data_IF_932723346543
#
_entry.id   IF_932723346543
#
_cell.length_a   1.000
_cell.length_b   1.000
_cell.length_c   1.000
_cell.angle_alpha   90.00
_cell.angle_beta   90.00
_cell.angle_gamma   90.00
#
_symmetry.space_group_name_H-M   'P 1'
#
loop_
_entity.id
_entity.type
_entity.pdbx_description
1 polymer ?
#
# COMPACT_ATOMS: atom_id res chain seq x y z
N UNK A 1 -4.81 7.76 22.69
CA UNK A 1 -6.07 7.80 21.30
C UNK A 1 -6.86 6.60 21.35
N UNK A 2 -7.75 6.54 20.66
CA UNK A 2 -8.75 6.02 21.11
C UNK A 2 -8.65 4.38 20.68
N UNK A 3 -8.81 2.72 21.37
CA UNK A 3 -8.23 1.80 20.93
C UNK A 3 -8.21 1.42 19.75
N UNK A 4 -7.07 1.24 18.67
CA UNK A 4 -6.65 0.73 17.43
C UNK A 4 -6.06 -0.79 17.82
N UNK A 5 -6.22 -1.68 16.60
CA UNK A 5 -6.09 -2.88 17.28
C UNK A 5 -4.53 -3.62 17.76
N UNK A 6 -4.39 -3.06 18.80
CA UNK A 6 -3.05 -3.54 19.68
C UNK A 6 -3.54 -5.09 20.11
N UNK A 7 -2.69 -6.06 19.66
CA UNK A 7 -2.69 -7.34 20.48
C UNK A 7 -2.51 -7.53 21.89
N UNK A 8 -1.95 -6.39 22.05
CA UNK A 8 -0.95 -6.29 23.66
C UNK A 8 -2.10 -5.30 24.38
N UNK A 9 -3.07 -5.07 24.38
CA UNK A 9 -4.30 -4.71 24.92
C UNK A 9 -4.09 -2.83 25.46
N UNK A 10 -5.28 -2.38 24.99
CA UNK A 10 -5.52 -0.85 25.48
C UNK A 10 -4.82 0.37 25.15
N UNK A 11 -3.48 0.31 24.61
CA UNK A 11 -3.19 1.21 24.26
C UNK A 11 -2.98 1.95 22.99
N UNK A 12 -2.35 3.05 22.09
CA UNK A 12 -1.88 2.64 20.79
C UNK A 12 -0.75 2.24 20.80
N UNK A 13 -0.70 0.74 20.12
CA UNK A 13 0.09 -0.06 19.63
C UNK A 13 0.50 0.37 18.30
N UNK A 14 1.90 -0.20 17.92
CA UNK A 14 2.00 -0.58 16.54
C UNK A 14 0.63 -1.72 16.23
N UNK A 15 0.31 -1.69 14.86
CA UNK A 15 -0.68 -2.70 14.34
C UNK A 15 0.41 -3.11 13.24
N UNK A 16 0.64 -4.86 13.70
CA UNK A 16 1.57 -5.48 12.71
C UNK A 16 1.18 -6.33 12.17
N UNK A 17 1.38 -6.63 11.13
CA UNK A 17 1.20 -7.99 9.98
C UNK A 17 2.48 -7.98 9.20
N UNK A 18 3.00 -7.86 7.88
CA UNK A 18 3.40 -7.52 6.74
C UNK A 18 4.37 -6.39 7.22
N UNK A 19 3.64 -5.35 7.85
CA UNK A 19 4.15 -3.73 7.84
C UNK A 19 4.28 -3.57 9.51
N UNK A 20 4.38 -2.68 10.44
CA UNK A 20 4.22 -2.39 11.72
C UNK A 20 3.64 -0.69 11.15
N UNK A 21 2.51 -0.41 11.25
CA UNK A 21 1.86 0.68 11.50
C UNK A 21 1.99 1.33 12.69
N UNK A 22 2.78 2.58 12.90
CA UNK A 22 2.59 3.44 14.09
C UNK A 22 1.93 4.94 14.68
N UNK A 23 0.86 5.09 15.09
CA UNK A 23 0.05 6.29 15.39
C UNK A 23 0.75 6.88 16.65
N UNK A 24 1.40 7.67 16.80
CA UNK A 24 2.09 8.74 18.14
C UNK A 24 0.64 9.07 18.68
N UNK A 25 0.99 9.00 19.88
CA UNK A 25 -0.20 10.11 21.05
C UNK A 25 -0.04 11.19 21.08
N UNK A 26 1.27 11.50 20.22
CA UNK A 26 1.57 12.94 19.94
C UNK A 26 2.96 13.08 18.54
N UNK A 27 2.59 13.83 17.47
CA UNK A 27 3.47 13.34 16.23
C UNK A 27 4.64 14.56 16.58
N UNK A 28 4.79 15.11 17.42
CA UNK A 28 5.96 15.90 18.16
C UNK A 28 7.00 14.67 18.36
N UNK A 29 6.58 13.78 18.58
CA UNK A 29 7.83 12.40 18.96
C UNK A 29 8.05 11.59 17.85
N UNK A 30 7.56 11.95 16.63
CA UNK A 30 8.24 11.28 15.31
C UNK A 30 9.48 11.23 15.06
N UNK A 31 10.30 11.80 15.81
CA UNK A 31 12.03 12.50 15.10
C UNK A 31 12.45 11.28 16.70
N UNK A 32 12.18 11.24 17.87
CA UNK A 32 12.32 10.25 18.48
C UNK A 32 12.10 8.85 18.72
N UNK A 33 10.95 8.33 17.88
CA UNK A 33 10.42 7.35 17.86
C UNK A 33 11.40 6.66 16.81
N UNK A 34 11.62 7.65 15.36
CA UNK A 34 12.46 6.57 14.39
C UNK A 34 13.52 6.77 15.02
N UNK A 35 14.20 7.58 15.84
CA UNK A 35 15.70 7.00 16.75
C UNK A 35 15.76 6.21 17.31
N UNK A 36 14.88 5.81 17.86
CA UNK A 36 14.65 4.57 18.49
C UNK A 36 14.44 3.56 17.57
N UNK A 37 13.77 3.22 16.64
CA UNK A 37 13.22 2.25 16.05
C UNK A 37 14.56 2.31 15.16
N UNK A 38 15.39 3.22 14.39
CA UNK A 38 16.63 2.86 13.80
C UNK A 38 17.81 2.47 14.69
N UNK A 39 17.90 2.66 16.13
CA UNK A 39 18.87 2.47 16.69
C UNK A 39 18.80 0.91 17.19
N UNK A 40 17.11 0.38 16.84
CA UNK A 40 17.18 -1.26 17.32
C UNK A 40 16.83 -1.94 15.71
N UNK A 41 16.91 -1.56 14.97
CA UNK A 41 16.58 -1.82 13.31
C UNK A 41 17.04 -3.68 13.11
N UNK A 42 18.28 -4.17 13.77
CA UNK A 42 18.73 -5.30 13.57
C UNK A 42 17.58 -6.45 14.35
N UNK A 43 17.67 -5.52 15.48
CA UNK A 43 16.71 -6.60 16.19
C UNK A 43 15.17 -6.90 16.46
N UNK A 44 14.45 -5.69 15.50
CA UNK A 44 13.32 -5.83 15.41
C UNK A 44 13.16 -6.38 13.29
N UNK A 45 14.39 -6.60 12.98
CA UNK A 45 14.40 -7.06 11.50
C UNK A 45 13.88 -5.57 10.43
N UNK A 46 13.95 -4.60 10.79
CA UNK A 46 13.50 -3.27 10.11
C UNK A 46 14.21 -3.10 8.97
N UNK A 47 13.79 -3.15 7.71
CA UNK A 47 14.19 -2.52 6.54
C UNK A 47 13.70 -1.29 6.16
N UNK A 48 13.13 -0.61 5.62
CA UNK A 48 12.84 1.01 5.52
C UNK A 48 11.91 1.15 6.60
N UNK A 49 12.27 2.96 6.95
CA UNK A 49 11.29 3.30 8.02
C UNK A 49 10.58 4.93 7.44
N UNK A 50 9.46 4.64 6.80
CA UNK A 50 8.70 5.64 6.35
C UNK A 50 8.27 6.86 7.08
N UNK A 51 8.45 8.16 7.68
CA UNK A 51 7.47 9.26 8.34
C UNK A 51 7.86 10.58 7.78
N UNK A 52 6.99 11.19 8.23
CA UNK A 52 6.68 13.07 7.39
C UNK A 52 6.63 13.15 6.04
N UNK A 53 7.55 13.69 5.19
CA UNK A 53 7.12 13.75 3.74
C UNK A 53 7.51 12.58 3.16
N UNK A 54 7.70 10.62 3.60
CA UNK A 54 8.31 10.20 2.55
C UNK A 54 6.75 9.24 2.83
N UNK A 55 6.38 9.72 3.91
CA UNK A 55 4.76 8.44 4.06
C UNK A 55 3.85 9.43 3.08
N UNK A 56 3.98 10.82 2.48
CA UNK A 56 2.77 11.39 1.93
C UNK A 56 2.99 11.44 0.31
N UNK A 57 4.04 10.48 0.48
CA UNK A 57 4.57 9.65 -1.45
C UNK A 57 3.27 8.87 -2.00
N UNK A 58 2.99 7.89 -0.97
CA UNK A 58 2.03 6.71 -1.17
C UNK A 58 0.54 7.15 -0.46
N UNK A 59 0.42 7.96 0.59
CA UNK A 59 -1.02 7.96 1.57
C UNK A 59 -0.87 9.78 1.93
N UNK A 60 -2.22 10.26 2.26
CA UNK A 60 -2.58 11.48 2.69
C UNK A 60 -1.73 11.47 3.91
N UNK A 61 -1.11 12.83 4.03
CA UNK A 61 -0.57 13.07 4.91
C UNK A 61 -0.83 13.33 6.37
N UNK A 62 0.13 12.66 7.28
CA UNK A 62 -0.81 12.25 8.68
C UNK A 62 -1.23 13.25 9.63
N UNK A 63 -1.90 13.09 10.22
CA UNK A 63 -2.82 14.29 11.29
C UNK A 63 -4.20 14.07 11.21
N UNK A 64 -4.78 15.29 12.21
CA UNK A 64 -6.54 14.77 12.41
C UNK A 64 -6.75 16.51 11.09
N UNK A 65 -7.84 15.88 10.95
CA UNK A 65 -8.51 16.75 9.73
C UNK A 65 -8.40 18.60 10.76
N UNK A 66 -8.78 19.62 9.89
CA UNK A 66 -8.30 19.81 8.89
C UNK A 66 -6.83 19.42 8.37
N UNK A 67 -5.88 19.28 9.30
CA UNK A 67 -4.30 19.40 8.69
C UNK A 67 -4.15 17.65 8.10
N UNK A 68 -4.41 17.09 8.39
CA UNK A 68 -3.87 15.95 7.99
C UNK A 68 -5.32 14.61 8.09
N UNK A 69 -4.95 13.85 7.26
CA UNK A 69 -5.51 12.65 7.41
C UNK A 69 -5.36 11.17 8.54
N UNK A 70 -6.29 11.44 9.84
CA UNK A 70 -5.93 9.84 10.57
C UNK A 70 -6.33 8.89 10.62
N UNK A 71 -6.31 8.22 9.32
CA UNK A 71 -6.48 7.02 8.75
C UNK A 71 -4.78 6.96 8.62
N UNK A 72 -3.86 7.97 8.62
CA UNK A 72 -2.84 7.57 8.08
C UNK A 72 -1.45 7.84 9.19
N UNK A 73 -0.75 6.63 9.61
CA UNK A 73 0.11 6.88 10.44
C UNK A 73 0.91 7.18 10.25
N UNK A 74 1.92 7.74 11.61
CA UNK A 74 2.53 8.82 11.40
C UNK A 74 4.28 8.22 11.07
N UNK A 75 4.66 7.03 11.02
CA UNK A 75 5.30 6.19 10.89
C UNK A 75 4.89 4.61 10.09
N UNK A 76 5.40 4.32 9.19
CA UNK A 76 5.21 2.61 8.84
C UNK A 76 6.64 2.33 8.88
N UNK A 77 7.16 0.86 9.58
CA UNK A 77 8.12 0.63 9.29
C UNK A 77 7.94 -0.61 8.26
N UNK A 78 8.62 -1.30 7.18
CA UNK A 78 8.82 -2.02 6.33
C UNK A 78 9.77 -3.16 7.21
N UNK A 79 9.59 -4.39 7.56
CA UNK A 79 10.89 -5.63 7.62
C UNK A 79 11.48 -5.34 6.72
N UNK A 80 12.45 -5.91 6.53
CA UNK A 80 13.24 -6.44 5.27
C UNK A 80 12.92 -7.96 4.78
N UNK A 81 12.99 -7.98 3.79
CA UNK A 81 12.43 -8.83 3.04
C UNK A 81 12.36 -10.62 3.29
N UNK A 82 11.56 -11.33 3.79
CA UNK A 82 11.63 -12.53 4.46
C UNK A 82 10.72 -12.54 5.51
N UNK A 83 10.76 -11.26 6.70
CA UNK A 83 10.39 -11.18 7.90
C UNK A 83 8.92 -10.71 7.67
N UNK A 84 7.76 -11.34 8.75
CA UNK A 84 6.95 -10.71 9.21
C UNK A 84 6.85 -10.04 10.56
N UNK A 85 6.05 -9.65 10.66
CA UNK A 85 5.91 -9.62 12.28
C UNK A 85 4.49 -9.92 13.01
N UNK A 86 4.54 -10.92 13.25
CA UNK A 86 3.59 -11.65 14.09
C UNK A 86 4.17 -12.22 15.12
N UNK A 87 2.85 -12.40 16.71
CA UNK A 87 3.10 -13.31 17.10
C UNK A 87 2.22 -14.24 17.07
N UNK A 88 2.03 -14.99 15.85
CA UNK A 88 1.63 -16.08 15.84
C UNK A 88 2.54 -17.15 15.67
N UNK A 89 2.23 -18.20 16.07
CA UNK A 89 3.60 -19.49 15.96
C UNK A 89 2.60 -20.13 14.95
N UNK A 90 1.72 -19.81 14.08
CA UNK A 90 0.99 -21.26 12.79
C UNK A 90 1.74 -20.13 11.95
N UNK A 91 1.44 -18.70 11.61
CA UNK A 91 1.77 -18.13 10.52
C UNK A 91 3.17 -18.03 9.81
N UNK A 92 2.72 -18.53 8.79
CA UNK A 92 4.22 -19.20 8.21
C UNK A 92 4.70 -18.17 6.91
N UNK A 93 3.46 -17.29 6.58
CA UNK A 93 3.95 -16.20 5.13
C UNK A 93 2.97 -15.28 5.53
N UNK A 94 2.79 -14.34 5.28
CA UNK A 94 2.09 -13.12 4.75
C UNK A 94 2.57 -12.27 3.78
N UNK A 95 1.36 -11.31 3.00
CA UNK A 95 1.50 -10.44 2.24
C UNK A 95 1.27 -9.36 2.62
N UNK A 96 0.88 -7.86 2.01
CA UNK A 96 0.45 -6.84 2.21
C UNK A 96 1.70 -5.50 2.68
N UNK A 97 2.90 -6.10 2.69
CA UNK A 97 4.29 -4.99 2.56
C UNK A 97 4.58 -4.75 1.24
N UNK A 98 5.62 -3.92 0.86
CA UNK A 98 6.23 -2.74 0.13
C UNK A 98 7.01 -3.90 -0.45
N UNK A 99 7.19 -4.92 -0.20
CA UNK A 99 8.15 -5.38 -1.28
C UNK A 99 7.62 -5.83 -2.77
N UNK A 100 8.34 -6.17 -3.32
CA UNK A 100 7.80 -6.07 -5.18
C UNK A 100 7.06 -8.26 -4.99
N UNK A 101 6.99 -8.69 -4.33
CA UNK A 101 6.51 -10.08 -4.16
C UNK A 101 5.42 -9.85 -3.21
N UNK A 102 4.77 -8.42 -1.97
CA UNK A 102 3.57 -8.43 -1.94
C UNK A 102 2.86 -7.63 -2.91
N UNK A 103 3.52 -6.78 -4.33
CA UNK A 103 2.75 -5.96 -4.83
C UNK A 103 2.63 -5.51 -6.06
N UNK A 104 3.55 -7.67 -6.85
CA UNK A 104 3.82 -7.16 -8.21
C UNK A 104 2.62 -8.39 -8.20
N UNK A 105 1.33 -8.46 -9.23
CA UNK A 105 0.35 -9.52 -9.38
C UNK A 105 0.36 -10.32 -10.75
N UNK A 106 0.15 -11.46 -11.47
CA UNK A 106 -0.23 -11.89 -12.29
C UNK A 106 -1.35 -10.96 -12.79
N UNK A 107 -1.27 -10.40 -14.36
CA UNK A 107 -2.31 -9.77 -15.21
C UNK A 107 -2.65 -11.11 -16.11
N UNK A 108 -3.68 -11.34 -16.41
CA UNK A 108 -4.29 -12.00 -17.66
C UNK A 108 -5.66 -11.62 -18.44
N UNK A 109 -5.53 -11.40 -19.40
CA UNK A 109 -6.46 -10.85 -20.27
C UNK A 109 -7.24 -11.92 -21.07
N UNK A 110 -7.81 -12.09 -21.53
CA UNK A 110 -8.75 -13.28 -22.07
C UNK A 110 -10.13 -12.89 -23.43
N UNK A 111 -10.26 -13.00 -24.33
CA UNK A 111 -11.24 -12.50 -25.42
C UNK A 111 -11.00 -13.14 -26.29
N UNK A 112 -11.83 -13.94 -27.10
CA UNK A 112 -11.75 -14.61 -28.26
C UNK A 112 -11.09 -14.26 -29.44
N UNK A 113 -11.31 -12.49 -29.71
CA UNK A 113 -10.79 -12.01 -30.71
C UNK A 113 -8.92 -11.43 -30.54
N UNK A 114 -8.65 -11.52 -29.43
CA UNK A 114 -7.34 -11.89 -29.28
C UNK A 114 -6.31 -12.72 -29.89
N UNK A 115 -5.48 -12.13 -30.23
CA UNK A 115 -4.21 -12.98 -30.43
C UNK A 115 -3.68 -13.21 -29.66
N UNK A 116 -3.37 -14.18 -29.16
CA UNK A 116 -2.35 -14.48 -27.67
C UNK A 116 -0.85 -13.89 -28.17
N UNK A 117 -0.56 -13.30 -27.16
CA UNK A 117 0.75 -12.57 -26.76
C UNK A 117 1.53 -12.21 -25.78
N UNK A 118 2.22 -11.81 -25.24
CA UNK A 118 2.51 -11.84 -24.09
C UNK A 118 3.11 -9.91 -24.18
N UNK A 119 2.57 -9.65 -23.32
CA UNK A 119 2.85 -7.65 -23.19
C UNK A 119 3.78 -7.88 -22.33
N UNK A 120 4.98 -7.14 -22.55
CA UNK A 120 6.43 -6.27 -21.70
C UNK A 120 6.22 -4.96 -20.75
N UNK A 121 4.92 -4.06 -21.70
CA UNK A 121 4.84 -2.84 -20.89
C UNK A 121 4.41 -2.55 -19.85
N UNK A 122 5.23 -1.84 -18.78
CA UNK A 122 4.44 -1.62 -17.42
C UNK A 122 3.19 -1.65 -17.57
N UNK A 123 2.38 -1.86 -16.47
CA UNK A 123 0.80 -1.83 -16.03
C UNK A 123 0.91 -1.96 -14.76
N UNK A 124 -0.72 -1.01 -13.99
CA UNK A 124 -0.63 -1.18 -12.82
C UNK A 124 -2.31 -1.78 -12.84
N UNK A 125 -2.71 -2.31 -11.84
CA UNK A 125 -4.01 -2.55 -11.11
C UNK A 125 -4.62 -1.49 -11.72
N UNK A 126 -4.83 0.15 -11.22
CA UNK A 126 -5.31 0.96 -11.59
C UNK A 126 -6.26 0.84 -12.82
N UNK A 127 -5.34 0.17 -13.87
CA UNK A 127 -5.99 0.32 -15.35
C UNK A 127 -6.53 -0.75 -15.67
N UNK A 128 -7.31 -1.57 -14.91
CA UNK A 128 -8.43 -2.70 -14.30
C UNK A 128 -9.71 -1.74 -15.17
N UNK A 129 -9.87 -1.11 -14.55
CA UNK A 129 -11.43 -0.69 -14.03
C UNK A 129 -11.48 0.07 -15.68
N UNK A 130 -10.40 1.36 -16.05
CA UNK A 130 -10.60 1.79 -17.27
C UNK A 130 -10.92 0.97 -18.05
N UNK A 131 -9.82 -0.26 -18.25
CA UNK A 131 -9.82 -1.07 -19.60
C UNK A 131 -11.39 -1.91 -19.18
N UNK A 132 -12.41 -2.46 -17.99
CA UNK A 132 -12.98 -3.08 -18.41
C UNK A 132 -14.27 -2.14 -18.70
N UNK A 133 -14.59 -0.91 -18.48
CA UNK A 133 -15.57 0.37 -19.01
C UNK A 133 -15.13 0.27 -20.39
N UNK A 134 -14.17 0.41 -21.02
CA UNK A 134 -13.65 0.86 -22.66
C UNK A 134 -14.22 -0.65 -23.47
N UNK A 135 -13.94 -1.71 -22.30
CA UNK A 135 -14.50 -2.92 -23.05
C UNK A 135 -16.05 -3.27 -23.23
N UNK A 136 -16.72 -2.46 -22.29
CA UNK A 136 -18.32 -2.34 -21.83
C UNK A 136 -18.57 -1.10 -23.41
N UNK A 137 -17.88 -0.63 -23.74
CA UNK A 137 -18.24 0.74 -24.51
C UNK A 137 -18.75 1.83 -23.85
N UNK A 138 -18.59 1.77 -22.39
CA UNK A 138 -18.14 3.01 -21.63
C UNK A 138 -17.36 3.94 -21.47
N UNK A 139 -17.50 5.33 -20.84
CA UNK A 139 -16.53 5.85 -21.20
C UNK A 139 -16.06 6.29 -19.31
N UNK A 140 -14.65 5.86 -19.74
CA UNK A 140 -13.57 5.69 -18.55
C UNK A 140 -13.71 7.10 -18.00
N UNK A 141 -13.84 8.24 -18.19
CA UNK A 141 -13.79 9.16 -17.97
C UNK A 141 -14.73 9.56 -16.98
N UNK A 142 -15.58 8.39 -16.53
CA UNK A 142 -17.05 8.13 -15.31
C UNK A 142 -16.46 8.49 -14.17
N UNK A 143 -15.37 7.59 -14.31
CA UNK A 143 -14.58 7.40 -12.84
C UNK A 143 -13.74 8.08 -12.05
N UNK A 144 -14.33 9.20 -10.80
CA UNK A 144 -13.05 9.80 -9.94
C UNK A 144 -11.63 9.73 -10.06
N UNK A 145 -11.21 8.46 -10.13
CA UNK A 145 -9.91 8.04 -10.36
C UNK A 145 -9.09 8.32 -11.45
N UNK A 146 -9.92 7.78 -12.35
CA UNK A 146 -8.96 8.25 -14.17
C UNK A 146 -9.27 9.89 -14.10
N UNK A 147 -10.26 10.68 -13.82
CA UNK A 147 -10.56 11.83 -13.97
C UNK A 147 -9.19 12.74 -13.28
N UNK A 148 -9.07 12.25 -11.60
CA UNK A 148 -8.44 12.54 -11.01
C UNK A 148 -6.78 11.92 -11.19
N UNK A 149 -6.25 10.76 -11.31
CA UNK A 149 -4.89 10.26 -11.73
C UNK A 149 -4.37 10.25 -13.23
N UNK A 150 -5.38 10.61 -14.02
CA UNK A 150 -5.12 10.40 -15.44
C UNK A 150 -4.97 8.93 -16.12
N UNK A 151 -5.34 7.66 -15.03
CA UNK A 151 -4.92 6.78 -15.28
C UNK A 151 -5.70 5.99 -16.45
N UNK A 152 -4.56 5.81 -17.34
CA UNK A 152 -5.20 5.16 -18.52
C UNK A 152 -5.63 3.56 -18.78
N UNK A 153 -6.41 2.99 -20.18
CA UNK A 153 -6.70 1.68 -20.37
C UNK A 153 -5.48 0.83 -20.27
N UNK A 154 -5.52 -0.53 -20.57
CA UNK A 154 -4.64 -1.32 -20.55
C UNK A 154 -3.63 -1.09 -22.08
N UNK A 155 -2.77 -1.36 -22.63
CA UNK A 155 -1.97 -1.18 -22.90
C UNK A 155 -2.63 -2.39 -24.49
N UNK A 156 -2.17 -2.51 -25.78
CA UNK A 156 -2.64 -3.56 -26.19
C UNK A 156 -3.88 -4.15 -26.48
N UNK A 157 -4.62 -3.25 -25.73
CA UNK A 157 -6.63 -4.04 -26.06
C UNK A 157 -7.16 -3.24 -26.93
N UNK A 158 -7.07 -4.01 -28.26
CA UNK A 158 -7.53 -3.02 -29.43
C UNK A 158 -9.21 -3.34 -29.43
N UNK A 159 -9.82 -2.89 -28.52
CA UNK A 159 -11.42 -3.20 -28.51
C UNK A 159 -12.12 -2.71 -30.00
N UNK A 160 -12.53 -3.72 -30.79
CA UNK A 160 -13.24 -3.24 -31.81
C UNK A 160 -14.60 -2.90 -31.79
N UNK A 161 -15.16 -1.99 -32.18
CA UNK A 161 -16.59 -1.58 -31.83
C UNK A 161 -17.04 -0.92 -32.67
#
# INVERSE_FOLDING_TARGET
MPPSEDPNGSGIGSTEDDVSLLWLTNPSYTPQAVSLLEANKQAIGAGQIFYGPTVALNYNTPGLPPSGDPRTPDIIVTPNVGVIYTGSTKKQEEHGGFAHDDTNVMLLLSNPEFKAKTVYSEVGTLQVAPTILKALGLDPWQLDGVRTEGTQSLPAVQFEF
#
